data_IF_002676387927
#
_entry.id   IF_002676387927
#
_cell.length_a   1.000
_cell.length_b   1.000
_cell.length_c   1.000
_cell.angle_alpha   90.00
_cell.angle_beta   90.00
_cell.angle_gamma   90.00
#
_symmetry.space_group_name_H-M   'P 1'
#
loop_
_entity.id
_entity.type
_entity.pdbx_description
1 polymer ?
#
# COMPACT_ATOMS: atom_id res chain seq x y z
N UNK A 1 10.29 -9.88 -4.55
CA UNK A 1 10.88 -9.45 -3.82
C UNK A 1 10.71 -7.96 -3.11
N UNK A 2 10.76 -6.84 -4.25
CA UNK A 2 10.10 -5.52 -4.00
C UNK A 2 8.99 -5.13 -3.03
N UNK A 3 7.82 -5.46 -3.54
CA UNK A 3 6.51 -5.93 -3.11
C UNK A 3 6.59 -5.94 -1.37
N UNK A 4 6.93 -7.02 -1.17
CA UNK A 4 7.21 -7.67 -0.27
C UNK A 4 7.89 -6.39 1.03
N UNK A 5 8.91 -5.84 0.63
CA UNK A 5 9.87 -5.17 1.10
C UNK A 5 8.71 -3.73 1.44
N UNK A 6 8.63 -3.21 0.65
CA UNK A 6 7.30 -1.68 0.72
C UNK A 6 6.22 -2.19 1.77
N UNK A 7 5.70 -3.05 1.60
CA UNK A 7 4.65 -3.80 2.62
C UNK A 7 5.37 -3.86 4.29
N UNK A 8 6.49 -4.77 3.93
CA UNK A 8 6.95 -5.01 5.59
C UNK A 8 7.21 -3.35 6.24
N UNK A 9 8.04 -2.51 5.82
CA UNK A 9 8.14 -0.97 6.36
C UNK A 9 6.99 -0.48 6.42
N UNK A 10 5.91 -0.80 5.21
CA UNK A 10 4.59 -0.24 5.94
C UNK A 10 3.50 0.01 7.18
N UNK A 11 3.80 -1.85 7.34
CA UNK A 11 3.42 -2.45 8.36
C UNK A 11 4.38 -2.19 9.88
N UNK A 12 5.94 -2.07 9.70
CA UNK A 12 6.19 -1.91 11.04
C UNK A 12 6.00 0.04 11.65
N UNK A 13 4.95 0.69 10.52
CA UNK A 13 4.90 2.10 11.02
C UNK A 13 3.61 1.78 11.96
N UNK A 14 3.28 0.71 12.29
CA UNK A 14 1.97 0.33 13.13
C UNK A 14 2.71 -0.60 14.26
N UNK A 15 1.92 -0.06 15.64
CA UNK A 15 1.39 1.08 15.93
C UNK A 15 1.80 2.04 15.93
N UNK A 16 1.48 3.22 15.61
CA UNK A 16 2.01 4.79 16.13
C UNK A 16 2.30 5.42 17.02
N UNK A 17 3.77 4.58 17.60
CA UNK A 17 4.12 5.22 18.79
C UNK A 17 4.42 6.56 18.95
N UNK A 18 4.98 6.94 18.02
CA UNK A 18 5.16 8.52 17.70
C UNK A 18 4.44 9.24 16.17
N UNK A 19 5.28 10.43 16.49
CA UNK A 19 4.83 11.47 15.06
C UNK A 19 5.62 11.07 13.65
N UNK A 20 7.14 10.51 14.27
CA UNK A 20 7.64 9.71 13.10
C UNK A 20 6.83 8.60 12.66
N UNK A 21 6.25 8.01 13.07
CA UNK A 21 6.29 6.45 12.31
C UNK A 21 5.22 7.14 11.56
N UNK A 22 3.94 7.93 12.22
CA UNK A 22 2.76 8.56 11.41
C UNK A 22 3.39 9.17 10.06
N UNK A 23 4.15 9.85 10.19
CA UNK A 23 4.92 10.97 9.01
C UNK A 23 5.41 9.56 7.93
N UNK A 24 6.13 8.76 8.36
CA UNK A 24 6.53 7.05 8.02
C UNK A 24 5.65 6.83 6.88
N UNK A 25 4.19 6.48 7.94
CA UNK A 25 2.92 5.59 7.46
C UNK A 25 2.49 6.56 5.86
N UNK A 26 2.23 7.77 6.15
CA UNK A 26 2.04 8.37 4.60
C UNK A 26 2.99 8.61 3.85
N UNK A 27 3.97 8.32 4.05
CA UNK A 27 5.22 8.34 2.77
C UNK A 27 4.94 7.02 2.44
N UNK A 28 5.00 5.63 3.20
CA UNK A 28 4.74 5.03 2.36
C UNK A 28 3.73 4.07 2.09
N UNK A 29 2.48 5.30 2.16
CA UNK A 29 1.51 4.63 1.31
C UNK A 29 1.55 5.57 -0.15
N UNK A 30 2.26 6.63 -0.04
CA UNK A 30 2.36 7.64 -1.39
C UNK A 30 3.33 6.29 -2.20
N UNK A 31 4.43 5.39 -1.49
CA UNK A 31 5.67 5.03 -2.15
C UNK A 31 4.46 3.74 -3.05
N UNK A 32 3.84 3.31 -2.20
CA UNK A 32 3.04 2.42 -2.62
C UNK A 32 2.21 2.33 -3.74
N UNK A 33 1.71 3.80 -3.85
CA UNK A 33 0.96 4.32 -4.97
C UNK A 33 1.37 3.86 -6.23
N UNK A 34 2.89 4.88 -5.74
CA UNK A 34 3.82 4.97 -7.39
C UNK A 34 4.30 3.81 -7.29
N UNK A 35 4.66 2.40 -6.70
CA UNK A 35 4.74 1.28 -6.99
C UNK A 35 3.33 0.44 -7.55
N UNK A 36 2.44 1.04 -7.54
CA UNK A 36 1.29 0.14 -7.90
C UNK A 36 1.21 0.73 -9.60
N UNK A 37 1.30 2.06 -9.75
CA UNK A 37 1.31 2.61 -10.81
C UNK A 37 2.40 2.26 -11.67
N UNK A 38 3.53 2.34 -11.67
CA UNK A 38 4.94 1.88 -12.04
C UNK A 38 5.27 1.43 -12.48
N UNK A 39 5.06 -0.06 -11.68
CA UNK A 39 5.53 -1.28 -11.25
C UNK A 39 4.18 -2.84 -11.52
N UNK A 40 3.60 -2.40 -10.88
CA UNK A 40 2.68 -3.98 -10.33
C UNK A 40 1.64 -3.36 -11.78
N UNK A 41 0.71 -2.56 -11.89
CA UNK A 41 0.19 -2.12 -13.23
C UNK A 41 0.72 -2.52 -14.51
N UNK A 42 1.61 -2.04 -14.82
CA UNK A 42 2.70 -2.54 -15.96
C UNK A 42 2.60 -4.05 -15.92
N UNK A 43 3.26 -4.36 -14.84
CA UNK A 43 3.19 -5.90 -14.40
C UNK A 43 2.44 -6.81 -15.12
N UNK A 44 0.84 -6.40 -14.65
CA UNK A 44 -0.41 -7.54 -14.47
C UNK A 44 -0.40 -7.05 -16.47
N UNK A 45 -0.37 -5.88 -16.47
CA UNK A 45 -0.90 -5.39 -18.16
C UNK A 45 -0.12 -6.70 -18.90
N UNK A 46 1.24 -6.92 -18.88
CA UNK A 46 1.85 -7.51 -19.64
C UNK A 46 2.19 -9.27 -19.25
N UNK A 47 1.75 -9.86 -18.29
CA UNK A 47 1.67 -10.58 -17.82
C UNK A 47 0.12 -11.32 -18.07
N UNK A 48 -0.91 -10.57 -18.29
CA UNK A 48 -2.40 -10.84 -18.60
C UNK A 48 -2.85 -10.98 -20.05
N UNK A 49 -1.46 -10.02 -20.73
CA UNK A 49 -1.38 -10.36 -22.12
C UNK A 49 -1.25 -11.66 -22.76
N UNK A 50 0.65 -12.12 -21.88
CA UNK A 50 1.49 -12.87 -22.17
C UNK A 50 0.28 -14.61 -21.98
N UNK A 51 -0.19 -14.61 -20.73
CA UNK A 51 -0.85 -16.01 -20.14
C UNK A 51 -2.37 -16.04 -20.24
N UNK A 52 -3.15 -15.12 -20.70
CA UNK A 52 -4.54 -15.28 -20.71
C UNK A 52 -4.60 -15.52 -19.32
N UNK A 53 -4.36 -15.33 -18.46
CA UNK A 53 -5.04 -15.71 -16.78
C UNK A 53 -4.28 -14.93 -15.89
N UNK A 54 -4.93 -14.08 -14.99
CA UNK A 54 -4.71 -13.34 -13.52
C UNK A 54 -3.43 -14.40 -12.96
N UNK A 55 -2.44 -13.93 -12.74
CA UNK A 55 -0.98 -14.51 -11.94
C UNK A 55 -0.74 -13.48 -11.28
N UNK A 56 -1.51 -12.28 -11.06
CA UNK A 56 -0.91 -11.26 -10.21
C UNK A 56 -1.93 -10.96 -8.90
N UNK A 57 -3.36 -11.06 -8.94
CA UNK A 57 -4.13 -10.98 -7.90
C UNK A 57 -3.63 -10.77 -6.52
N UNK A 58 -2.83 -11.85 -5.63
CA UNK A 58 -2.46 -11.81 -5.07
C UNK A 58 -1.82 -10.86 -4.66
N UNK A 59 -0.85 -10.22 -5.41
CA UNK A 59 -0.07 -9.17 -5.30
C UNK A 59 -1.25 -7.67 -4.97
N UNK A 60 -1.91 -7.89 -5.74
CA UNK A 60 -3.07 -6.60 -6.50
C UNK A 60 -3.77 -7.05 -4.15
N UNK A 61 -3.87 -8.02 -3.91
CA UNK A 61 -4.67 -8.09 -2.13
C UNK A 61 -4.18 -7.58 -1.12
N UNK A 62 -2.72 -8.37 -1.30
CA UNK A 62 -1.73 -7.36 -0.28
C UNK A 62 -1.32 -5.90 -0.23
N UNK A 63 -1.53 -5.03 -1.52
CA UNK A 63 -1.50 -3.92 -1.59
C UNK A 63 -2.64 -3.09 -1.27
N UNK A 64 -4.03 -3.66 -1.81
CA UNK A 64 -5.30 -3.17 -1.56
C UNK A 64 -5.41 -3.16 -0.05
N UNK A 65 -4.93 -4.28 1.04
CA UNK A 65 -5.00 -4.66 2.53
C UNK A 65 -3.61 -3.51 3.05
N UNK A 66 -3.00 -3.22 2.52
CA UNK A 66 -2.31 -2.28 3.01
C UNK A 66 -2.69 -0.59 3.45
N UNK A 67 -3.61 -0.62 1.36
CA UNK A 67 -4.28 0.90 1.29
C UNK A 67 -5.21 0.87 2.52
N UNK A 68 -5.91 0.14 2.38
CA UNK A 68 -7.31 -0.10 3.41
C UNK A 68 -7.20 0.43 5.10
N UNK A 69 -5.97 -0.27 4.88
CA UNK A 69 -4.74 -0.07 6.48
C UNK A 69 -5.14 1.60 6.69
N UNK A 70 -5.05 2.17 5.75
CA UNK A 70 -4.28 3.63 5.66
C UNK A 70 -5.53 4.38 5.72
N UNK A 71 -6.45 4.08 4.79
CA UNK A 71 -7.41 4.85 4.48
C UNK A 71 -8.50 4.77 5.82
N UNK A 72 -8.46 3.37 6.57
CA UNK A 72 -9.54 3.12 7.90
C UNK A 72 -8.71 4.68 8.99
N UNK A 73 -7.71 4.30 8.95
CA UNK A 73 -6.38 5.08 9.95
C UNK A 73 -7.12 6.72 9.52
N UNK A 74 -6.72 7.02 7.93
CA UNK A 74 -7.49 8.58 7.78
C UNK A 74 -7.90 9.09 8.10
N UNK A 75 -9.17 8.42 7.52
CA UNK A 75 -11.05 8.57 8.13
C UNK A 75 -10.84 9.10 9.53
N UNK A 76 -10.55 8.17 10.28
CA UNK A 76 -10.15 8.31 12.06
C UNK A 76 -9.22 9.64 12.74
N UNK A 77 -8.42 9.94 12.22
CA UNK A 77 -7.76 11.20 12.17
C UNK A 77 -8.62 12.45 11.73
N UNK A 78 -9.24 12.56 10.32
CA UNK A 78 -10.15 13.33 9.88
C UNK A 78 -11.72 13.58 10.79
N UNK A 79 -11.88 13.15 11.27
CA UNK A 79 -13.29 13.22 12.45
C UNK A 79 -12.41 13.40 13.86
N UNK A 80 -11.47 13.04 14.12
CA UNK A 80 -10.60 13.76 15.64
C UNK A 80 -10.51 15.01 15.20
N UNK A 81 -10.00 15.74 14.05
CA UNK A 81 -9.60 17.02 13.92
C UNK A 81 -10.87 18.14 14.15
N UNK A 82 -12.52 17.58 13.69
CA UNK A 82 -13.35 17.99 13.55
C UNK A 82 -14.69 18.19 14.89
N UNK A 83 -13.65 17.96 16.21
CA UNK A 83 -14.31 18.20 17.34
C UNK A 83 -13.29 18.82 18.05
#
# INVERSE_FOLDING_TARGET
MALNELLYHFWQCVPFSNQTHEKKFIEMKETLDRFHCNKLQPFHDRVSREFHHDLTSHLFNKLESALARYNNWYRKKQLQCKN
#
